data_IF_035178499801
#
_entry.id   IF_035178499801
#
_cell.length_a   1.000
_cell.length_b   1.000
_cell.length_c   1.000
_cell.angle_alpha   90.00
_cell.angle_beta   90.00
_cell.angle_gamma   90.00
#
_symmetry.space_group_name_H-M   'P 1'
#
loop_
_entity.id
_entity.type
_entity.pdbx_description
1 polymer ?
#
# COMPACT_ATOMS: atom_id res chain seq x y z
N UNK A 1 17.89 -6.00 5.94
CA UNK A 1 19.48 -7.59 5.47
C UNK A 1 19.20 -8.06 4.47
N UNK A 2 17.84 -8.29 3.98
CA UNK A 2 17.50 -9.16 2.57
C UNK A 2 17.38 -8.05 1.24
N UNK A 3 16.83 -6.66 1.38
CA UNK A 3 16.92 -5.71 0.24
C UNK A 3 18.26 -5.14 0.04
N UNK A 4 19.30 -5.21 1.05
CA UNK A 4 20.57 -4.76 1.07
C UNK A 4 21.50 -5.75 0.23
N UNK A 5 21.30 -7.30 0.78
CA UNK A 5 21.73 -8.19 0.20
C UNK A 5 21.63 -8.23 -1.45
N UNK A 6 20.15 -7.92 -2.09
CA UNK A 6 19.65 -8.09 -3.29
C UNK A 6 20.66 -6.15 -4.11
N UNK A 7 20.39 -5.51 -3.10
CA UNK A 7 20.97 -4.29 -4.21
C UNK A 7 22.79 -4.42 -4.37
N UNK A 8 23.16 -4.53 -3.17
CA UNK A 8 24.48 -4.97 -3.26
C UNK A 8 24.79 -6.23 -4.10
N UNK A 9 24.12 -6.89 -4.81
CA UNK A 9 24.31 -7.80 -5.90
C UNK A 9 24.76 -9.57 -5.13
N UNK A 10 24.36 -9.86 -3.73
CA UNK A 10 25.00 -10.50 -2.93
C UNK A 10 23.88 -11.60 -3.23
N UNK A 11 22.92 -11.28 -3.34
CA UNK A 11 21.87 -12.59 -4.16
C UNK A 11 21.24 -11.94 -4.89
N UNK A 12 20.83 -12.36 -6.10
CA UNK A 12 20.04 -12.18 -7.67
C UNK A 12 18.34 -11.88 -7.26
N UNK A 13 17.67 -13.14 -5.93
CA UNK A 13 16.74 -12.59 -5.72
C UNK A 13 16.38 -13.22 -4.16
N UNK A 14 14.89 -12.08 -3.97
CA UNK A 14 14.97 -12.28 -2.30
C UNK A 14 13.51 -12.11 -2.41
N UNK A 15 12.44 -12.51 -1.04
CA UNK A 15 11.36 -12.28 -0.39
C UNK A 15 11.14 -11.13 -0.05
N UNK A 16 10.20 -10.31 -0.26
CA UNK A 16 10.34 -8.95 0.11
C UNK A 16 8.52 -8.69 -0.24
N UNK A 17 7.95 -7.99 0.62
CA UNK A 17 6.63 -7.35 0.22
C UNK A 17 6.38 -6.45 -1.00
N UNK A 18 5.18 -7.45 -1.84
CA UNK A 18 4.76 -5.98 -3.15
C UNK A 18 4.85 -4.72 -3.09
N UNK A 19 4.85 -4.10 -1.50
CA UNK A 19 4.42 -2.93 -0.76
C UNK A 19 5.44 -2.18 -0.56
N UNK A 20 6.30 -2.66 -0.43
CA UNK A 20 8.18 -2.47 0.45
C UNK A 20 8.35 -1.43 -0.91
N UNK A 21 9.15 -0.07 0.03
CA UNK A 21 9.30 1.06 -0.29
C UNK A 21 10.89 0.78 -0.89
N UNK A 22 11.02 0.05 -0.95
CA UNK A 22 12.78 -0.73 -1.15
C UNK A 22 12.11 -0.77 -3.04
N UNK A 23 11.51 -1.43 -3.59
CA UNK A 23 10.58 -1.46 -4.99
C UNK A 23 11.22 -0.17 -5.46
N UNK A 24 10.58 1.03 -5.77
CA UNK A 24 10.41 2.23 -5.94
C UNK A 24 11.91 2.88 -5.73
N UNK A 25 12.27 2.33 -4.30
CA UNK A 25 13.72 3.86 -4.29
C UNK A 25 15.14 2.52 -4.59
N UNK A 26 14.77 1.55 -5.15
CA UNK A 26 16.07 0.64 -5.87
C UNK A 26 15.79 0.18 -7.27
N UNK A 27 14.78 0.75 -7.36
CA UNK A 27 14.06 0.37 -9.03
C UNK A 27 14.41 -0.84 -9.48
N UNK A 28 13.52 -2.09 -8.20
CA UNK A 28 13.52 -3.25 -8.15
C UNK A 28 12.51 -3.59 -8.88
N UNK A 29 12.66 -4.99 -9.72
CA UNK A 29 11.49 -5.49 -10.59
C UNK A 29 10.56 -6.28 -9.69
N UNK A 30 9.41 -6.82 -9.30
CA UNK A 30 8.58 -7.64 -8.33
C UNK A 30 7.95 -8.73 -10.05
N UNK A 31 8.22 -10.17 -9.80
CA UNK A 31 8.38 -11.32 -10.37
C UNK A 31 6.90 -11.47 -9.73
N UNK A 32 6.37 -12.27 -10.94
CA UNK A 32 5.07 -13.15 -10.59
C UNK A 32 5.23 -14.03 -10.31
N UNK A 33 3.94 -14.83 -9.74
CA UNK A 33 4.11 -15.87 -8.59
C UNK A 33 2.50 -16.54 -8.99
N UNK A 34 3.12 -17.49 -10.28
CA UNK A 34 1.80 -18.02 -11.33
C UNK A 34 1.39 -18.99 -10.50
N UNK A 35 2.54 -20.36 -9.77
CA UNK A 35 1.98 -20.99 -8.98
C UNK A 35 1.21 -20.83 -7.54
N UNK A 36 0.59 -19.58 -6.85
CA UNK A 36 0.32 -19.37 -6.16
C UNK A 36 1.22 -19.88 -5.01
N UNK A 37 2.62 -19.67 -4.73
CA UNK A 37 3.67 -20.06 -3.86
C UNK A 37 3.17 -19.35 -2.55
N UNK A 38 2.64 -18.11 -3.05
CA UNK A 38 2.63 -17.12 -1.80
C UNK A 38 0.90 -16.76 -1.31
N UNK A 39 0.76 -16.96 -0.44
CA UNK A 39 -0.72 -16.78 -0.14
C UNK A 39 -1.01 -15.07 -0.43
N UNK A 40 -1.97 -14.77 -0.81
CA UNK A 40 -2.72 -13.52 -1.24
C UNK A 40 -2.81 -12.65 0.07
N UNK A 41 -1.85 -11.57 0.01
CA UNK A 41 -1.84 -10.40 0.90
C UNK A 41 -2.78 -9.18 1.18
N UNK A 42 -4.65 -9.38 0.75
CA UNK A 42 -5.91 -8.39 0.69
C UNK A 42 -5.45 -7.51 1.74
N UNK A 43 -5.58 -5.96 1.56
CA UNK A 43 -6.08 -5.37 2.76
C UNK A 43 -7.44 -5.00 2.47
N UNK A 44 -8.09 -5.81 3.27
CA UNK A 44 -9.62 -5.26 3.74
C UNK A 44 -10.42 -4.23 4.72
N UNK A 45 -10.65 -3.82 4.68
CA UNK A 45 -11.60 -2.94 5.69
C UNK A 45 -12.18 -3.79 6.92
N UNK A 46 -12.50 -4.13 7.97
CA UNK A 46 -12.97 -4.87 9.05
C UNK A 46 -13.57 -3.76 10.20
N UNK A 47 -15.06 -4.09 9.79
CA UNK A 47 -15.92 -3.18 10.61
C UNK A 47 -16.90 -4.07 11.61
N UNK A 48 -17.25 -3.50 12.65
CA UNK A 48 -18.20 -4.01 13.39
C UNK A 48 -19.68 -4.20 13.19
N UNK A 49 -20.23 -5.18 13.21
CA UNK A 49 -21.35 -5.39 12.37
C UNK A 49 -22.49 -4.36 12.85
N UNK A 50 -22.94 -4.12 14.27
CA UNK A 50 -23.69 -2.90 15.01
C UNK A 50 -23.43 -1.22 14.74
N UNK A 51 -21.69 -1.28 13.83
CA UNK A 51 -21.67 0.18 13.05
C UNK A 51 -21.92 -0.01 11.46
N UNK A 52 -22.55 -1.10 11.04
CA UNK A 52 -22.12 -0.91 9.44
C UNK A 52 -23.63 0.14 9.18
N UNK A 53 -23.36 0.71 8.05
CA UNK A 53 -24.13 1.25 7.02
C UNK A 53 -23.73 1.50 5.89
N UNK A 54 -24.93 1.58 4.75
CA UNK A 54 -24.63 1.27 2.94
C UNK A 54 -23.81 2.42 3.07
N UNK A 55 -24.31 3.30 3.41
CA UNK A 55 -22.99 5.06 3.44
C UNK A 55 -21.78 4.68 3.67
N UNK A 56 -21.68 3.82 5.09
CA UNK A 56 -20.18 3.23 5.02
C UNK A 56 -19.64 1.80 4.07
N UNK A 57 -20.28 1.25 3.88
CA UNK A 57 -19.96 0.45 2.94
C UNK A 57 -19.28 1.29 1.30
N UNK A 58 -20.53 2.28 1.18
CA UNK A 58 -19.87 2.79 -0.18
C UNK A 58 -18.48 3.80 0.02
N UNK A 59 -18.73 4.31 1.08
CA UNK A 59 -17.02 4.84 1.22
C UNK A 59 -16.10 3.76 1.17
N UNK A 60 -15.71 2.95 1.72
CA UNK A 60 -14.74 2.10 2.12
C UNK A 60 -14.97 1.16 1.01
N UNK A 61 -16.18 1.05 0.05
CA UNK A 61 -15.43 0.26 -1.24
C UNK A 61 -15.11 1.33 -2.33
N UNK A 62 -15.14 2.37 -2.10
CA UNK A 62 -14.50 3.17 -3.26
C UNK A 62 -12.73 3.72 -2.66
N UNK A 63 -12.48 3.35 -1.24
CA UNK A 63 -11.43 4.11 -0.75
C UNK A 63 -10.76 2.71 -1.13
N UNK A 64 -11.02 1.12 -1.23
CA UNK A 64 -10.42 -0.07 -1.22
C UNK A 64 -10.03 0.24 -2.80
N UNK A 65 -10.44 0.61 -3.75
CA UNK A 65 -10.83 0.69 -5.22
C UNK A 65 -9.71 1.30 -5.46
N UNK A 66 -9.26 2.60 -4.70
CA UNK A 66 -7.93 3.27 -5.14
C UNK A 66 -6.61 3.07 -4.42
N UNK A 67 -6.50 2.10 -3.78
CA UNK A 67 -5.60 1.53 -3.07
C UNK A 67 -4.88 0.39 -3.89
N UNK A 68 -4.29 1.11 -4.89
CA UNK A 68 -3.29 0.23 -5.77
C UNK A 68 -1.67 -0.15 -5.05
N UNK A 69 -1.29 -1.91 -5.46
CA UNK A 69 -0.23 -2.27 -4.69
C UNK A 69 1.07 -0.67 -5.22
N UNK A 70 1.00 -0.55 -5.89
CA UNK A 70 2.34 0.84 -6.51
C UNK A 70 2.07 2.04 -5.31
N UNK A 71 0.64 2.03 -5.09
CA UNK A 71 0.27 3.03 -4.50
C UNK A 71 0.28 3.14 -3.09
N UNK A 72 0.39 2.26 -2.67
CA UNK A 72 0.62 1.59 -1.29
C UNK A 72 2.47 1.83 -0.98
N UNK A 73 2.98 1.28 -2.22
CA UNK A 73 4.49 1.58 -2.47
C UNK A 73 4.91 3.02 -2.16
N UNK A 74 4.58 3.75 -2.37
CA UNK A 74 4.68 5.36 -2.53
C UNK A 74 4.25 5.83 -1.35
N UNK A 75 3.01 5.52 -1.14
CA UNK A 75 2.76 5.87 -0.03
C UNK A 75 3.62 5.16 1.65
N UNK A 76 3.73 3.92 1.81
CA UNK A 76 4.77 3.34 2.49
C UNK A 76 6.47 4.05 2.33
N UNK A 77 6.85 4.27 0.86
CA UNK A 77 7.91 5.02 0.76
C UNK A 77 8.05 6.83 1.57
N UNK A 78 6.94 7.24 1.36
CA UNK A 78 6.66 8.80 1.90
C UNK A 78 7.09 9.02 3.19
N UNK A 79 6.47 8.24 3.93
CA UNK A 79 6.36 7.86 5.88
C UNK A 79 7.96 7.00 6.10
N UNK A 80 8.74 6.42 5.09
CA UNK A 80 9.48 5.17 5.55
C UNK A 80 11.18 6.18 5.80
N UNK A 81 12.05 5.68 6.79
CA UNK A 81 13.59 6.46 6.80
C UNK A 81 12.96 7.53 8.18
N UNK A 82 14.66 7.72 8.10
CA UNK A 82 14.44 9.12 9.15
C UNK A 82 14.03 10.54 8.82
N UNK A 83 13.56 10.56 7.52
CA UNK A 83 13.37 11.85 6.67
C UNK A 83 12.14 11.41 5.80
N UNK A 84 10.93 10.69 7.01
CA UNK A 84 9.76 10.09 6.33
C UNK A 84 8.50 11.45 6.53
N UNK A 85 8.15 11.86 5.95
CA UNK A 85 6.64 12.75 6.67
C UNK A 85 5.24 12.23 7.46
N UNK A 86 5.31 12.79 8.35
CA UNK A 86 4.15 11.84 8.96
C UNK A 86 3.03 11.30 8.75
N UNK A 87 2.82 9.98 9.05
CA UNK A 87 1.75 8.98 8.87
C UNK A 87 0.49 10.09 8.82
N UNK A 88 0.17 10.88 9.51
CA UNK A 88 -1.31 11.09 9.34
C UNK A 88 -1.16 12.63 8.56
N UNK A 89 0.05 12.91 7.85
CA UNK A 89 -0.13 13.92 7.01
C UNK A 89 0.02 13.29 5.27
N UNK A 90 0.55 11.98 5.43
CA UNK A 90 0.70 11.39 3.90
C UNK A 90 -0.65 10.76 4.23
N UNK A 91 -1.40 10.35 5.07
CA UNK A 91 -2.66 9.92 4.65
C UNK A 91 -3.63 10.78 4.36
N UNK A 92 -3.61 12.20 5.20
CA UNK A 92 -4.91 13.39 4.97
C UNK A 92 -4.17 14.06 3.29
N UNK A 93 -3.48 13.98 2.84
CA UNK A 93 -2.74 14.33 1.07
C UNK A 93 -2.80 13.21 0.43
N UNK A 94 -3.22 11.59 0.66
CA UNK A 94 -3.53 10.81 0.25
C UNK A 94 -4.62 10.77 -0.32
N UNK A 95 -6.11 11.08 1.11
CA UNK A 95 -7.10 11.33 1.03
C UNK A 95 -7.60 12.47 0.22
N UNK A 96 -6.80 13.63 0.00
CA UNK A 96 -7.20 14.71 -0.91
C UNK A 96 -6.69 14.55 -1.88
N UNK A 97 -5.87 14.06 -2.46
CA UNK A 97 -5.31 13.78 -3.75
C UNK A 97 -6.19 12.63 -4.34
N UNK A 98 -6.41 11.72 -3.64
CA UNK A 98 -7.67 10.96 -4.49
C UNK A 98 -9.34 11.76 -4.51
N UNK A 99 -9.78 12.59 -3.95
CA UNK A 99 -10.75 13.37 -4.06
C UNK A 99 -11.69 13.12 -2.87
N UNK A 100 -11.53 12.27 -1.76
CA UNK A 100 -12.22 11.54 -0.34
C UNK A 100 -12.16 12.74 0.56
N UNK A 101 -11.96 13.88 0.68
CA UNK A 101 -11.67 15.17 1.08
C UNK A 101 -13.00 15.65 1.18
N UNK A 102 -13.94 15.28 0.36
CA UNK A 102 -15.59 15.69 0.32
C UNK A 102 -16.03 14.68 0.54
N UNK A 103 -17.85 14.72 0.40
CA UNK A 103 -18.61 13.64 0.59
C UNK A 103 -18.93 12.95 -1.03
N UNK A 104 -18.63 11.43 -1.21
CA UNK A 104 -18.75 10.55 -2.11
C UNK A 104 -20.55 10.84 -2.34
N UNK A 105 -20.13 11.61 -3.00
CA UNK A 105 -22.04 11.34 -4.09
C UNK A 105 -22.52 10.48 -4.04
N UNK A 106 -24.17 10.19 -3.88
CA UNK A 106 -25.01 9.02 -4.24
C UNK A 106 -25.34 9.30 -5.52
#
# INVERSE_FOLDING_TARGET
MTVRALVDGTVTAANIFSTSPAIPQNHLVVLEDPEHNFLAGNIVPLVNSQKKSDHLKDVLDAVSARLTTLGLADLNASVSGNSGVDPDEAARKWVHDNGFDHPISQ
#
